data_IF_803387007801
#
_entry.id   IF_803387007801
#
_cell.length_a   1.000
_cell.length_b   1.000
_cell.length_c   1.000
_cell.angle_alpha   90.00
_cell.angle_beta   90.00
_cell.angle_gamma   90.00
#
_symmetry.space_group_name_H-M   'P 1'
#
loop_
_entity.id
_entity.type
_entity.pdbx_description
1 polymer ?
#
# COMPACT_ATOMS: atom_id res chain seq x y z
N UNK A 1 14.09 -23.70 35.83
CA UNK A 1 14.17 -24.44 34.45
C UNK A 1 13.41 -25.12 34.34
N UNK A 2 12.03 -24.45 33.79
CA UNK A 2 11.16 -25.03 32.51
C UNK A 2 10.06 -23.84 32.41
N UNK A 3 10.29 -23.06 31.19
CA UNK A 3 9.25 -22.31 30.79
C UNK A 3 8.57 -23.03 30.71
N UNK A 4 7.54 -23.21 31.17
CA UNK A 4 6.01 -23.76 30.59
C UNK A 4 5.40 -22.54 29.47
N UNK A 5 6.20 -22.38 27.80
CA UNK A 5 5.83 -21.65 26.99
C UNK A 5 4.27 -22.30 26.95
N UNK A 6 3.05 -21.84 26.88
CA UNK A 6 2.08 -22.02 26.56
C UNK A 6 1.64 -22.23 25.14
N UNK A 7 1.06 -23.49 25.22
CA UNK A 7 0.89 -24.05 23.43
C UNK A 7 0.15 -23.37 22.77
N UNK A 8 -1.02 -22.68 23.39
CA UNK A 8 -1.61 -21.10 23.11
C UNK A 8 -1.21 -20.24 22.45
N UNK A 9 0.04 -19.48 23.10
CA UNK A 9 0.64 -18.24 22.39
C UNK A 9 0.91 -18.52 21.26
N UNK A 10 1.64 -19.87 21.02
CA UNK A 10 2.46 -20.23 19.48
C UNK A 10 1.54 -19.99 18.52
N UNK A 11 2.07 -19.49 17.40
CA UNK A 11 1.10 -19.30 16.15
C UNK A 11 1.19 -20.69 15.40
N UNK A 12 0.18 -21.16 14.80
CA UNK A 12 0.54 -22.33 13.84
C UNK A 12 1.50 -21.84 12.52
N UNK A 13 2.00 -23.28 12.11
CA UNK A 13 3.09 -22.78 11.42
C UNK A 13 3.03 -22.32 10.62
N UNK A 14 1.97 -22.46 9.50
CA UNK A 14 1.84 -21.93 7.99
C UNK A 14 1.55 -20.30 8.72
N UNK A 15 0.67 -19.59 9.59
CA UNK A 15 0.34 -18.58 10.17
C UNK A 15 1.92 -17.66 10.36
N UNK A 16 2.67 -18.75 11.36
CA UNK A 16 3.95 -17.77 11.78
C UNK A 16 4.91 -17.51 10.17
N UNK A 17 4.93 -18.32 9.42
CA UNK A 17 5.34 -18.08 7.84
C UNK A 17 4.59 -17.81 7.33
N UNK A 18 3.47 -17.29 6.99
CA UNK A 18 3.41 -15.88 6.45
C UNK A 18 3.06 -14.67 6.92
N UNK A 19 3.02 -14.29 8.72
CA UNK A 19 3.76 -12.76 9.45
C UNK A 19 4.74 -13.05 8.59
N UNK A 20 5.54 -14.09 8.84
CA UNK A 20 7.01 -13.45 9.22
C UNK A 20 7.21 -13.17 7.12
N UNK A 21 7.04 -13.59 6.10
CA UNK A 21 6.93 -13.34 4.97
C UNK A 21 6.22 -11.88 4.67
N UNK A 22 5.67 -11.72 4.97
CA UNK A 22 4.31 -10.14 5.02
C UNK A 22 5.23 -9.11 5.80
N UNK A 23 5.56 -9.60 7.23
CA UNK A 23 6.58 -8.59 7.55
C UNK A 23 8.21 -8.29 6.70
N UNK A 24 8.65 -9.49 5.80
CA UNK A 24 9.85 -8.92 5.02
C UNK A 24 9.51 -8.27 3.59
N UNK A 25 8.28 -8.79 3.02
CA UNK A 25 7.51 -8.10 1.90
C UNK A 25 7.62 -6.83 2.23
N UNK A 26 6.63 -6.51 3.17
CA UNK A 26 6.31 -4.89 4.03
C UNK A 26 7.33 -3.94 3.97
N UNK A 27 8.60 -4.28 3.76
CA UNK A 27 9.55 -3.50 4.27
C UNK A 27 10.49 -2.99 2.49
N UNK A 28 10.13 -4.00 1.57
CA UNK A 28 10.36 -3.63 0.27
C UNK A 28 9.36 -2.63 -0.40
N UNK A 29 7.87 -2.41 0.26
CA UNK A 29 7.08 -1.57 -0.40
C UNK A 29 7.23 -0.12 0.52
N UNK A 30 8.07 -0.32 1.63
CA UNK A 30 8.71 0.89 2.36
C UNK A 30 7.61 1.36 3.92
N UNK A 31 6.45 -0.22 4.00
CA UNK A 31 5.81 0.07 5.62
C UNK A 31 7.31 -1.10 6.02
N UNK A 32 7.13 -0.43 7.52
CA UNK A 32 7.93 -0.93 8.63
C UNK A 32 7.23 -2.59 9.26
N UNK A 33 8.59 -3.26 9.15
CA UNK A 33 8.31 -4.75 9.12
C UNK A 33 7.43 -5.19 10.33
N UNK A 34 7.43 -4.81 11.31
CA UNK A 34 6.43 -4.59 12.83
C UNK A 34 5.10 -4.22 12.19
N UNK A 35 4.93 -3.34 11.86
CA UNK A 35 3.43 -2.78 11.13
C UNK A 35 2.97 -3.83 10.22
N UNK A 36 3.87 -4.73 9.55
CA UNK A 36 3.39 -5.13 8.09
C UNK A 36 2.85 -6.24 8.94
N UNK A 37 4.01 -6.87 9.88
CA UNK A 37 3.76 -8.44 10.50
C UNK A 37 2.60 -8.38 11.98
N UNK A 38 2.27 -7.10 12.63
CA UNK A 38 1.22 -7.07 13.26
C UNK A 38 -0.52 -6.96 12.47
N UNK A 39 -0.50 -6.69 11.35
CA UNK A 39 -1.38 -6.64 10.15
C UNK A 39 -1.29 -7.85 10.11
N UNK A 40 -0.62 -8.39 9.59
CA UNK A 40 -0.70 -9.72 9.05
C UNK A 40 -1.37 -10.51 9.88
N UNK A 41 -0.76 -10.89 11.28
CA UNK A 41 -1.05 -11.44 12.38
C UNK A 41 -2.51 -10.83 13.04
N UNK A 42 -3.28 -9.64 12.74
CA UNK A 42 -4.55 -9.09 13.05
C UNK A 42 -5.86 -9.68 12.02
N UNK A 43 -5.12 -9.62 10.69
CA UNK A 43 -5.80 -10.18 9.27
C UNK A 43 -6.06 -11.64 9.57
N UNK A 44 -5.51 -12.65 10.14
CA UNK A 44 -5.60 -13.86 10.58
C UNK A 44 -5.87 -14.34 11.85
N UNK A 45 -6.45 -13.23 12.46
CA UNK A 45 -6.77 -13.22 13.87
C UNK A 45 -8.52 -13.38 14.03
N UNK A 46 -9.20 -15.10 14.12
CA UNK A 46 -10.75 -15.18 14.29
C UNK A 46 -10.97 -14.18 15.26
N UNK A 47 -10.25 -13.51 16.48
CA UNK A 47 -11.29 -12.67 17.25
C UNK A 47 -10.16 -11.42 17.22
N UNK A 48 -10.65 -10.16 18.46
CA UNK A 48 -10.09 -9.41 18.39
C UNK A 48 -8.74 -8.92 19.50
N UNK A 49 -7.54 -9.01 19.37
CA UNK A 49 -6.42 -8.97 19.83
C UNK A 49 -6.37 -8.00 20.56
N UNK A 50 -5.87 -8.15 21.76
CA UNK A 50 -5.15 -6.81 22.33
C UNK A 50 -4.00 -6.71 22.19
N UNK A 51 -3.09 -5.77 22.89
CA UNK A 51 -1.79 -5.15 22.34
C UNK A 51 -1.02 -6.33 23.20
N UNK A 52 -1.22 -6.68 24.09
CA UNK A 52 -0.21 -8.35 25.13
C UNK A 52 -0.64 -9.18 24.57
N UNK A 53 -1.58 -9.53 23.94
CA UNK A 53 -2.09 -10.52 23.25
C UNK A 53 -0.79 -10.27 21.66
N UNK A 54 -0.66 -8.73 21.23
CA UNK A 54 -0.32 -9.37 19.84
C UNK A 54 1.60 -8.77 20.43
N UNK A 55 2.17 -8.53 21.61
CA UNK A 55 3.40 -8.36 21.81
C UNK A 55 3.79 -9.86 22.40
N UNK A 56 3.01 -10.94 23.14
CA UNK A 56 3.34 -12.02 23.44
C UNK A 56 3.62 -13.22 22.15
N UNK A 57 2.57 -12.99 21.41
CA UNK A 57 2.33 -14.02 19.67
C UNK A 57 3.73 -13.68 18.66
N UNK A 58 3.55 -12.36 18.90
CA UNK A 58 4.83 -11.83 17.59
C UNK A 58 6.32 -11.81 18.86
N UNK A 59 6.65 -12.02 19.85
CA UNK A 59 7.66 -11.60 20.48
C UNK A 59 8.61 -10.24 20.30
N UNK A 60 7.25 -9.13 20.24
CA UNK A 60 7.77 -7.48 20.18
C UNK A 60 7.73 -7.16 21.55
N UNK A 61 8.13 -5.75 21.19
CA UNK A 61 8.42 -5.02 22.75
C UNK A 61 7.03 -4.27 22.54
N UNK A 62 6.71 -4.10 23.81
CA UNK A 62 5.02 -3.05 23.81
C UNK A 62 5.24 -1.85 23.34
N UNK A 63 6.21 -1.48 23.30
CA UNK A 63 6.78 -0.05 22.87
C UNK A 63 6.74 0.20 21.16
N UNK A 64 7.02 -1.03 20.49
CA UNK A 64 7.50 -1.47 18.94
C UNK A 64 5.40 -1.82 18.52
N UNK A 65 5.18 -2.79 19.57
CA UNK A 65 3.57 -2.97 19.08
C UNK A 65 2.15 -1.52 19.89
N UNK A 66 3.31 -0.79 20.28
CA UNK A 66 2.54 0.77 20.24
C UNK A 66 2.61 1.76 19.13
N UNK A 67 4.03 1.85 18.95
CA UNK A 67 3.62 2.49 17.61
C UNK A 67 3.23 1.88 16.41
N UNK A 68 3.19 0.75 16.42
CA UNK A 68 2.95 -0.33 14.90
C UNK A 68 1.53 0.01 15.10
N UNK A 69 0.93 0.05 16.64
CA UNK A 69 -1.27 0.08 15.87
C UNK A 69 -1.42 1.16 15.79
N UNK A 70 -0.73 2.39 15.95
CA UNK A 70 -0.35 3.90 16.19
C UNK A 70 -0.71 4.02 14.59
N UNK A 71 0.35 3.63 13.83
CA UNK A 71 0.56 3.64 12.36
C UNK A 71 -0.47 3.07 12.07
N UNK A 72 -0.99 1.69 11.96
CA UNK A 72 -2.01 1.55 11.30
C UNK A 72 -3.45 1.49 11.70
N UNK A 73 -3.65 2.36 12.95
CA UNK A 73 -4.75 3.13 12.71
C UNK A 73 -5.05 4.07 12.28
N UNK A 74 -3.41 5.12 12.05
CA UNK A 74 -3.56 5.55 11.09
C UNK A 74 -3.80 6.16 9.62
N UNK A 75 -3.74 4.29 9.50
CA UNK A 75 -3.56 4.02 7.84
C UNK A 75 -5.20 3.38 7.57
N UNK A 76 -5.63 3.62 8.69
CA UNK A 76 -7.11 2.78 8.90
C UNK A 76 -7.09 1.37 8.37
N UNK A 77 -6.20 0.49 8.47
CA UNK A 77 -6.18 -0.73 8.51
C UNK A 77 -6.37 -1.85 9.73
N UNK A 78 -6.39 -0.81 10.65
CA UNK A 78 -6.88 -1.98 11.68
C UNK A 78 -8.37 -0.86 12.48
N UNK A 79 -9.19 -1.57 13.41
CA UNK A 79 -9.80 -0.34 13.96
C UNK A 79 -9.78 -0.77 15.66
N UNK A 80 -10.27 -0.19 16.36
CA UNK A 80 -10.45 -1.31 17.92
C UNK A 80 -11.91 -1.56 17.91
N UNK A 81 -12.03 -2.33 18.28
CA UNK A 81 -13.32 -3.17 18.99
C UNK A 81 -14.04 -3.22 20.62
N UNK A 82 -14.88 -2.89 20.73
CA UNK A 82 -15.01 -2.88 22.16
C UNK A 82 -15.25 -4.36 23.06
N UNK A 83 -14.99 -4.96 23.50
CA UNK A 83 -15.27 -6.75 24.20
C UNK A 83 -15.99 -5.81 25.59
N UNK A 84 -17.25 -6.46 25.17
CA UNK A 84 -18.30 -6.36 26.61
C UNK A 84 -17.19 -7.07 27.97
N UNK A 85 -17.35 -6.86 29.52
CA UNK A 85 -16.26 -7.17 30.57
C UNK A 85 -15.07 -6.81 30.23
N UNK A 86 -14.37 -6.38 29.11
CA UNK A 86 -12.92 -6.26 28.93
C UNK A 86 -13.23 -4.50 28.68
N UNK A 87 -11.76 -4.02 29.49
CA UNK A 87 -11.57 -2.67 29.35
C UNK A 87 -10.22 -2.46 28.69
N UNK A 88 -9.45 -3.23 28.14
CA UNK A 88 -8.23 -3.09 27.70
C UNK A 88 -8.24 -2.99 26.06
N UNK A 89 -8.30 -2.43 24.96
CA UNK A 89 -8.46 -1.78 23.64
C UNK A 89 -8.19 -3.34 22.97
N UNK A 90 -8.93 -3.46 22.25
CA UNK A 90 -8.80 -4.75 21.33
C UNK A 90 -8.89 -4.12 19.62
N UNK A 91 -7.70 -4.75 18.94
CA UNK A 91 -7.72 -4.54 17.66
C UNK A 91 -8.28 -5.53 16.45
N UNK A 92 -9.29 -5.47 15.50
CA UNK A 92 -9.14 -5.76 14.64
C UNK A 92 -8.70 -5.53 12.92
N UNK A 93 -8.33 -6.06 11.98
CA UNK A 93 -7.99 -5.82 11.01
C UNK A 93 -9.14 -5.31 9.68
N UNK A 94 -9.06 -4.73 8.46
CA UNK A 94 -9.29 -4.63 7.63
C UNK A 94 -9.42 -5.88 6.90
N UNK A 95 -10.82 -6.97 6.63
CA UNK A 95 -10.22 -8.30 5.98
C UNK A 95 -11.23 -7.69 4.42
N UNK A 96 -11.29 -6.70 4.50
CA UNK A 96 -11.33 -6.45 2.86
C UNK A 96 -10.49 -6.06 2.18
N UNK A 97 -9.43 -6.92 1.24
CA UNK A 97 -8.32 -6.98 0.98
C UNK A 97 -8.44 -5.76 -0.16
N UNK A 98 -9.78 -5.17 -1.00
CA UNK A 98 -9.65 -4.35 -1.61
C UNK A 98 -10.14 -2.95 -1.16
N UNK A 99 -10.60 -2.96 0.13
CA UNK A 99 -10.72 -1.93 0.84
C UNK A 99 -9.20 -1.34 1.72
N UNK A 100 -8.16 -2.26 1.84
CA UNK A 100 -7.28 -2.41 2.52
C UNK A 100 -6.63 -1.93 1.67
N UNK A 101 -6.71 -2.21 0.25
CA UNK A 101 -5.76 -1.51 -1.18
C UNK A 101 -5.79 -0.39 -1.53
N UNK A 102 -7.45 0.07 -1.28
CA UNK A 102 -7.38 1.43 -1.35
C UNK A 102 -7.59 2.58 -0.36
N UNK A 103 -7.39 1.78 0.66
CA UNK A 103 -6.84 2.88 2.14
C UNK A 103 -5.22 2.86 1.86
N UNK A 104 -4.71 2.44 1.69
CA UNK A 104 -3.53 2.44 1.53
C UNK A 104 -3.06 3.08 0.21
N UNK A 105 -3.63 3.33 -0.77
CA UNK A 105 -3.40 4.10 -2.01
C UNK A 105 -3.88 5.61 -1.95
N UNK A 106 -4.97 5.63 -0.95
CA UNK A 106 -5.33 6.92 -0.54
C UNK A 106 -4.37 7.95 0.11
N UNK A 107 -3.95 6.69 1.20
CA UNK A 107 -2.99 7.18 2.06
C UNK A 107 -1.67 7.91 1.65
N UNK A 108 -1.27 6.73 0.36
CA UNK A 108 0.17 7.19 -0.25
C UNK A 108 -0.15 8.64 -1.03
N UNK A 109 -1.64 8.73 -1.60
CA UNK A 109 -1.66 9.96 -2.57
C UNK A 109 -1.98 11.09 -1.59
N UNK A 110 -2.19 11.23 -0.16
CA UNK A 110 -2.32 12.12 0.60
C UNK A 110 -0.79 12.50 0.73
N UNK A 111 0.26 11.58 1.19
CA UNK A 111 1.60 11.90 1.61
C UNK A 111 2.72 11.74 0.46
N UNK A 112 2.18 11.87 -0.45
CA UNK A 112 3.54 11.75 -1.54
C UNK A 112 2.97 12.52 -2.26
N UNK A 113 1.70 12.37 -3.35
CA UNK A 113 1.10 13.12 -4.22
C UNK A 113 1.16 14.38 -4.55
N UNK A 114 0.05 14.72 -3.25
CA UNK A 114 -0.20 15.70 -2.89
C UNK A 114 0.52 16.83 -2.81
N UNK A 115 1.26 16.87 -1.78
CA UNK A 115 2.18 17.91 -1.56
C UNK A 115 3.18 17.84 -2.61
N UNK A 116 4.05 17.24 -3.57
CA UNK A 116 4.11 17.34 -4.84
C UNK A 116 3.50 17.95 -5.48
N UNK A 117 2.43 18.07 -6.00
CA UNK A 117 1.25 18.47 -6.61
C UNK A 117 0.92 20.23 -6.36
N UNK A 118 1.15 20.21 -5.12
CA UNK A 118 1.24 21.60 -4.58
C UNK A 118 2.50 22.61 -4.20
N UNK A 119 3.44 22.14 -4.15
CA UNK A 119 4.83 22.31 -4.30
C UNK A 119 5.32 22.99 -5.68
N UNK A 120 5.10 21.88 -6.53
CA UNK A 120 5.01 22.49 -7.71
C UNK A 120 4.21 23.26 -8.40
N UNK A 121 3.10 23.32 -8.01
CA UNK A 121 1.95 24.25 -7.99
C UNK A 121 2.44 26.04 -7.83
N UNK A 122 3.30 25.81 -6.34
CA UNK A 122 3.26 26.84 -6.24
C UNK A 122 4.88 27.59 -6.81
N UNK A 123 5.43 26.70 -7.11
CA UNK A 123 7.19 26.93 -7.84
C UNK A 123 6.52 27.63 -9.40
N UNK A 124 5.12 27.06 -9.68
CA UNK A 124 4.79 27.79 -11.50
C UNK A 124 4.35 29.19 -11.00
N UNK A 125 4.10 30.06 -9.96
CA UNK A 125 3.34 31.22 -9.78
C UNK A 125 4.86 32.54 -10.02
N UNK A 126 6.19 32.05 -10.40
CA UNK A 126 6.87 32.87 -10.91
C UNK A 126 7.25 32.56 -12.01
N UNK A 127 6.72 31.58 -12.84
CA UNK A 127 7.04 31.30 -14.23
C UNK A 127 7.64 32.10 -15.29
N UNK A 128 6.83 33.91 -14.77
CA UNK A 128 6.97 34.95 -15.90
C UNK A 128 8.66 35.57 -15.51
N UNK A 129 9.16 35.21 -14.17
CA UNK A 129 10.51 35.88 -13.94
C UNK A 129 11.36 35.92 -15.67
N UNK A 130 11.66 36.87 -16.09
CA UNK A 130 12.43 37.75 -16.88
C UNK A 130 14.21 36.53 -17.14
N UNK A 131 14.27 35.72 -15.55
CA UNK A 131 15.70 35.27 -15.59
C UNK A 131 15.85 33.69 -16.20
N UNK A 132 14.31 33.36 -15.93
CA UNK A 132 13.74 31.95 -16.40
C UNK A 132 14.12 32.32 -18.21
N UNK A 133 14.64 31.20 -18.63
CA UNK A 133 15.28 31.13 -20.20
C UNK A 133 13.91 30.07 -20.71
N UNK A 134 13.69 30.89 -21.92
CA UNK A 134 12.74 29.85 -22.58
C UNK A 134 12.37 28.19 -22.31
N UNK A 135 13.69 27.87 -22.52
CA UNK A 135 14.12 26.53 -22.73
C UNK A 135 13.70 25.42 -21.01
N UNK A 136 14.03 26.40 -19.77
CA UNK A 136 13.84 25.95 -18.26
C UNK A 136 12.43 25.91 -18.50
N UNK A 137 11.62 27.10 -18.54
CA UNK A 137 10.08 27.61 -18.48
C UNK A 137 9.69 26.61 -19.33
N UNK A 138 9.36 25.61 -20.14
CA UNK A 138 9.25 24.66 -21.18
C UNK A 138 8.98 23.28 -20.49
N UNK A 139 10.36 23.09 -19.74
CA UNK A 139 10.52 21.94 -18.92
C UNK A 139 9.68 21.95 -17.41
N UNK A 140 9.79 22.98 -17.09
CA UNK A 140 8.90 23.66 -15.74
C UNK A 140 7.34 23.06 -16.39
N UNK A 141 6.91 23.74 -17.07
CA UNK A 141 5.53 23.39 -17.79
C UNK A 141 5.14 21.82 -18.14
N UNK A 142 6.37 21.01 -18.51
CA UNK A 142 5.96 20.11 -18.84
C UNK A 142 6.06 18.87 -17.90
N UNK A 143 6.35 19.35 -16.76
CA UNK A 143 6.74 18.77 -15.35
C UNK A 143 5.26 18.74 -14.65
N UNK A 144 5.16 20.19 -14.71
CA UNK A 144 3.45 20.51 -13.94
C UNK A 144 2.69 19.93 -14.52
N UNK A 145 2.08 19.62 -16.15
CA UNK A 145 1.57 19.40 -16.79
C UNK A 145 1.27 17.70 -16.37
N UNK A 146 2.57 17.09 -16.78
CA UNK A 146 2.82 15.32 -16.34
C UNK A 146 1.88 15.28 -14.71
N UNK A 147 2.09 16.20 -13.81
CA UNK A 147 2.29 15.69 -12.43
C UNK A 147 0.81 16.10 -12.09
N UNK A 148 -0.09 17.19 -12.84
CA UNK A 148 -1.25 17.46 -12.78
C UNK A 148 -2.30 15.73 -13.15
N UNK A 149 -1.85 15.82 -14.63
CA UNK A 149 -2.06 14.32 -15.47
C UNK A 149 -1.79 13.40 -14.86
N UNK A 150 -1.07 12.74 -13.52
CA UNK A 150 -0.96 11.69 -13.08
C UNK A 150 -1.94 11.85 -11.81
N UNK A 151 -1.61 13.21 -11.20
CA UNK A 151 -2.79 13.19 -9.82
C UNK A 151 -4.34 13.01 -10.25
N UNK A 152 -4.71 13.55 -11.77
CA UNK A 152 -5.94 13.00 -11.96
C UNK A 152 -6.35 11.78 -12.07
N UNK A 153 -5.25 11.10 -12.68
CA UNK A 153 -5.65 9.98 -13.05
C UNK A 153 -5.74 9.05 -11.91
N UNK A 154 -5.26 9.27 -10.88
CA UNK A 154 -4.74 8.39 -9.60
C UNK A 154 -6.44 9.10 -8.77
N UNK A 155 -6.87 10.19 -9.03
CA UNK A 155 -8.73 10.22 -8.25
C UNK A 155 -9.33 10.04 -9.02
N UNK A 156 -9.00 9.64 -10.06
CA UNK A 156 -10.22 9.11 -10.80
C UNK A 156 -10.16 7.51 -10.50
N UNK A 157 -9.31 7.01 -10.77
CA UNK A 157 -8.99 5.50 -9.92
C UNK A 157 -9.57 5.16 -8.93
N UNK A 158 -9.08 6.02 -7.74
CA UNK A 158 -9.60 5.64 -6.21
C UNK A 158 -10.71 5.29 -6.48
N UNK A 159 -11.69 6.15 -7.20
CA UNK A 159 -13.18 6.28 -7.36
C UNK A 159 -13.99 5.20 -7.72
N UNK A 160 -12.72 4.37 -8.46
CA UNK A 160 -13.41 3.48 -9.40
C UNK A 160 -13.95 2.05 -8.68
N UNK A 161 -15.38 1.65 -8.88
CA UNK A 161 -15.48 -0.20 -8.08
C UNK A 161 -14.16 -1.02 -8.42
N UNK A 162 -14.32 -1.98 -7.20
CA UNK A 162 -13.28 -3.37 -7.50
C UNK A 162 -13.32 -3.85 -8.63
N UNK A 163 -14.27 -4.08 -8.99
CA UNK A 163 -15.27 -5.21 -10.14
C UNK A 163 -15.03 -4.39 -11.50
N UNK A 164 -14.87 -2.86 -11.53
CA UNK A 164 -14.70 -2.26 -12.86
C UNK A 164 -13.11 -2.14 -13.07
N UNK A 165 -12.47 -1.98 -11.91
CA UNK A 165 -10.94 -2.50 -11.47
C UNK A 165 -10.14 -3.68 -12.59
N UNK A 166 -11.17 -4.63 -12.32
CA UNK A 166 -10.82 -6.03 -12.31
C UNK A 166 -10.78 -6.28 -14.07
N UNK A 167 -11.89 -5.86 -14.29
CA UNK A 167 -12.38 -5.78 -15.81
C UNK A 167 -11.45 -5.08 -16.89
N UNK A 168 -11.18 -3.49 -15.71
CA UNK A 168 -10.13 -3.10 -17.27
C UNK A 168 -8.71 -3.76 -16.94
N UNK A 169 -8.45 -4.68 -15.86
CA UNK A 169 -7.20 -5.83 -16.05
C UNK A 169 -7.21 -6.40 -17.03
N UNK A 170 -8.26 -7.08 -17.17
CA UNK A 170 -8.50 -7.95 -17.97
C UNK A 170 -8.53 -8.10 -19.26
N UNK A 171 -9.24 -6.45 -19.61
CA UNK A 171 -8.89 -6.43 -20.93
C UNK A 171 -7.69 -5.59 -21.26
N UNK A 172 -6.90 -4.92 -20.58
CA UNK A 172 -5.46 -4.64 -20.49
C UNK A 172 -4.68 -5.97 -20.92
N UNK A 173 -4.88 -6.85 -20.61
CA UNK A 173 -4.28 -8.08 -21.01
C UNK A 173 -4.57 -8.94 -22.12
N UNK A 174 -5.50 -8.67 -22.55
CA UNK A 174 -5.78 -9.12 -23.70
C UNK A 174 -5.13 -8.02 -25.23
N UNK A 175 -5.26 -6.38 -24.64
CA UNK A 175 -4.55 -5.68 -25.34
C UNK A 175 -2.87 -6.23 -25.50
N UNK A 176 -2.31 -6.17 -24.48
CA UNK A 176 -1.29 -6.60 -24.42
C UNK A 176 -0.78 -8.25 -24.63
N UNK A 177 -1.32 -9.37 -24.81
CA UNK A 177 -2.06 -10.66 -25.81
C UNK A 177 -1.76 -10.13 -27.53
N UNK A 178 -2.77 -9.22 -27.81
CA UNK A 178 -3.08 -8.78 -29.19
C UNK A 178 -1.55 -8.01 -29.91
N UNK A 179 -1.04 -7.29 -28.84
CA UNK A 179 -0.07 -6.22 -28.96
C UNK A 179 1.55 -7.43 -29.70
N UNK A 180 1.35 -8.50 -28.70
CA UNK A 180 2.38 -9.81 -28.87
C UNK A 180 2.01 -10.49 -30.26
N UNK A 181 1.14 -10.55 -30.52
CA UNK A 181 0.34 -11.17 -31.34
C UNK A 181 1.12 -10.26 -32.79
N UNK A 182 0.84 -8.95 -32.79
CA UNK A 182 1.14 -8.21 -34.17
C UNK A 182 2.64 -8.45 -34.01
N UNK A 183 2.83 -8.07 -33.18
CA UNK A 183 4.48 -7.72 -33.27
C UNK A 183 5.21 -9.11 -33.55
N UNK A 184 4.56 -10.05 -33.78
CA UNK A 184 5.20 -11.21 -33.49
C UNK A 184 5.12 -11.66 -35.07
N UNK A 185 3.94 -11.29 -35.52
CA UNK A 185 3.86 -11.23 -36.93
C UNK A 185 4.71 -10.49 -38.18
N UNK A 186 5.22 -9.63 -37.78
CA UNK A 186 5.87 -8.62 -38.31
C UNK A 186 7.83 -9.00 -38.79
N UNK A 187 8.31 -10.25 -38.04
CA UNK A 187 9.52 -10.75 -37.71
C UNK A 187 9.38 -12.18 -39.16
N UNK A 188 9.35 -12.23 -40.15
CA UNK A 188 9.54 -13.61 -41.14
C UNK A 188 9.84 -12.57 -41.90
N UNK A 189 10.66 -12.40 -42.91
CA UNK A 189 11.21 -12.28 -44.36
C UNK A 189 12.23 -11.07 -44.18
N UNK A 190 13.59 -11.49 -44.46
CA UNK A 190 15.01 -10.78 -44.97
C UNK A 190 15.74 -12.24 -44.93
N UNK A 191 15.18 -12.73 -46.58
CA UNK A 191 16.34 -13.59 -46.91
C UNK A 191 16.19 -13.47 -48.30
N UNK A 192 17.13 -13.50 -49.20
CA UNK A 192 17.16 -14.10 -50.60
C UNK A 192 16.34 -13.26 -51.65
N UNK A 193 16.96 -11.87 -52.20
CA UNK A 193 17.86 -12.02 -53.79
C UNK A 193 18.04 -10.80 -54.25
#
# INVERSE_FOLDING_TARGET
MTEISNDSDRLPPSVEQFVLRWGDMGTQWGVNRSVAQIQALLFLSERPLTAEDIAAKLNMARSNVSNSLKELLAWKLIHRVPVLGDRRDHYEAEADLWQMATKVAQGRKAREIDPMVAAIGAAMQDIDDPRISAKVRQRLVAMHDFVNTVDGWYQQMLNVPPAQIMTLIRMGAKVVSLLRFVSGRGGSKTDQT
#
